data_IF_311051041582
#
_entry.id   IF_311051041582
#
_cell.length_a   1.000
_cell.length_b   1.000
_cell.length_c   1.000
_cell.angle_alpha   90.00
_cell.angle_beta   90.00
_cell.angle_gamma   90.00
#
_symmetry.space_group_name_H-M   'P 1'
#
loop_
_entity.id
_entity.type
_entity.pdbx_description
1 polymer ?
#
# COMPACT_ATOMS: atom_id res chain seq x y z
N UNK A 1 -13.47 -18.79 1.68
CA UNK A 1 -12.15 -18.00 2.46
C UNK A 1 -12.94 -16.90 3.62
N UNK A 2 -12.06 -17.51 4.59
CA UNK A 2 -12.45 -16.43 5.90
C UNK A 2 -11.11 -15.90 6.05
N UNK A 3 -11.38 -14.67 6.42
CA UNK A 3 -10.31 -13.48 6.78
C UNK A 3 -10.55 -13.41 8.36
N UNK A 4 -9.72 -13.93 9.30
CA UNK A 4 -10.08 -13.40 10.58
C UNK A 4 -8.33 -12.44 10.56
N UNK A 5 -8.86 -11.24 11.31
CA UNK A 5 -7.97 -10.11 12.17
C UNK A 5 -8.23 -10.27 13.59
N UNK A 6 -7.15 -10.87 14.90
CA UNK A 6 -7.18 -10.99 15.53
C UNK A 6 -6.53 -9.69 16.62
N UNK A 7 -6.72 -8.38 16.97
CA UNK A 7 -5.93 -7.90 17.95
C UNK A 7 -6.38 -7.87 19.50
N UNK A 8 -4.95 -8.04 20.25
CA UNK A 8 -5.27 -8.11 21.25
C UNK A 8 -5.74 -6.52 21.93
N UNK A 9 -6.99 -6.85 22.66
CA UNK A 9 -7.41 -5.29 23.53
C UNK A 9 -6.29 -4.06 24.28
N UNK A 10 -6.72 -3.15 23.40
CA UNK A 10 -5.48 -1.85 23.88
C UNK A 10 -6.21 -0.61 23.35
N UNK A 11 -5.82 0.56 23.29
CA UNK A 11 -6.22 1.73 22.80
C UNK A 11 -4.71 2.04 22.12
N UNK A 12 -4.28 1.66 21.46
CA UNK A 12 -3.08 2.24 20.66
C UNK A 12 -2.77 3.60 20.06
N UNK A 13 -1.87 4.44 19.94
CA UNK A 13 -1.61 5.59 18.98
C UNK A 13 -2.48 5.21 17.69
N UNK A 14 -3.53 5.79 16.88
CA UNK A 14 -4.24 5.44 15.85
C UNK A 14 -3.79 4.14 15.08
N UNK A 15 -4.25 3.68 14.27
CA UNK A 15 -3.87 2.46 13.45
C UNK A 15 -4.98 2.90 12.23
N UNK A 16 -4.77 2.68 10.65
CA UNK A 16 -5.48 2.35 9.92
C UNK A 16 -5.16 1.07 9.39
N UNK A 17 -6.28 0.51 9.33
CA UNK A 17 -6.61 -1.19 9.09
C UNK A 17 -6.96 -0.95 7.70
N UNK A 18 -7.17 -1.03 6.62
CA UNK A 18 -7.96 -1.68 5.47
C UNK A 18 -7.67 -3.26 5.31
N UNK A 19 -9.14 -3.79 4.85
CA UNK A 19 -9.22 -4.80 4.06
C UNK A 19 -10.18 -4.86 2.88
N UNK A 20 -9.64 -5.52 1.93
CA UNK A 20 -9.89 -5.84 0.99
C UNK A 20 -10.64 -6.52 0.21
N UNK A 21 -11.76 -7.12 -0.40
CA UNK A 21 -11.93 -8.06 -1.41
C UNK A 21 -11.19 -8.06 -2.44
N UNK A 22 -10.71 -8.95 -2.96
CA UNK A 22 -10.25 -8.59 -4.37
C UNK A 22 -11.05 -10.26 -5.34
N UNK A 23 -11.53 -9.79 -6.48
CA UNK A 23 -12.29 -11.04 -7.34
C UNK A 23 -11.12 -11.20 -8.50
N UNK A 24 -11.15 -12.06 -9.15
CA UNK A 24 -10.26 -12.06 -10.29
C UNK A 24 -8.42 -12.29 -10.02
N UNK A 25 -8.08 -12.20 -8.87
CA UNK A 25 -6.68 -12.98 -8.23
C UNK A 25 -6.50 -14.19 -8.37
N UNK A 26 -4.90 -14.77 -8.85
CA UNK A 26 -4.96 -16.04 -8.74
C UNK A 26 -4.73 -16.64 -7.39
N UNK A 27 -5.33 -18.55 -7.44
CA UNK A 27 -5.11 -18.80 -5.68
C UNK A 27 -3.71 -18.94 -5.34
N UNK A 28 -2.86 -18.86 -6.70
CA UNK A 28 -1.22 -18.95 -6.38
C UNK A 28 -1.02 -17.34 -6.13
N UNK A 29 -0.20 -16.71 -5.12
CA UNK A 29 0.66 -15.47 -5.19
C UNK A 29 1.52 -15.21 -5.38
N UNK A 30 2.61 -15.58 -6.52
CA UNK A 30 4.10 -15.53 -6.53
C UNK A 30 4.75 -14.09 -6.90
N UNK A 31 4.02 -13.32 -6.73
CA UNK A 31 4.05 -11.88 -6.92
C UNK A 31 5.47 -11.33 -6.36
N UNK A 32 6.21 -9.89 -6.92
CA UNK A 32 6.84 -9.46 -5.96
C UNK A 32 6.23 -8.56 -4.86
N UNK A 33 7.33 -8.76 -3.78
CA UNK A 33 7.18 -7.54 -2.52
C UNK A 33 8.26 -6.64 -2.30
N UNK A 34 7.87 -5.60 -1.86
CA UNK A 34 9.00 -4.62 -2.14
C UNK A 34 8.67 -3.95 -0.68
N UNK A 35 9.80 -3.48 0.00
CA UNK A 35 9.48 -2.25 1.36
C UNK A 35 10.99 -1.30 1.67
N UNK A 36 10.88 -0.19 2.01
CA UNK A 36 11.33 0.35 2.63
C UNK A 36 11.06 0.84 3.65
N UNK A 37 12.13 1.48 4.56
CA UNK A 37 11.62 2.31 6.31
C UNK A 37 12.75 3.32 6.14
N UNK A 38 12.82 4.22 6.39
CA UNK A 38 13.42 5.39 7.28
C UNK A 38 13.03 5.54 8.29
N UNK A 39 14.23 5.65 8.99
CA UNK A 39 14.43 5.82 10.91
C UNK A 39 14.36 7.34 11.02
N UNK A 40 14.16 7.70 12.62
CA UNK A 40 14.53 8.88 12.69
C UNK A 40 15.65 9.42 12.61
N UNK A 41 16.27 9.81 11.28
CA UNK A 41 17.51 10.68 11.43
C UNK A 41 17.99 10.82 9.94
N UNK A 42 17.50 10.05 9.06
CA UNK A 42 17.58 10.36 7.39
C UNK A 42 16.00 10.93 7.07
N UNK A 43 16.07 11.67 5.85
CA UNK A 43 15.28 12.30 5.55
C UNK A 43 15.35 11.10 3.78
N UNK A 44 14.83 10.62 3.24
CA UNK A 44 14.24 9.91 1.94
C UNK A 44 13.08 9.97 1.46
N UNK A 45 12.46 9.78 0.00
CA UNK A 45 11.93 9.42 -0.17
C UNK A 45 11.27 7.89 -0.83
N UNK A 46 10.05 7.70 0.11
CA UNK A 46 10.03 6.13 -0.31
C UNK A 46 9.55 5.79 -1.88
N UNK A 47 10.85 5.31 -2.45
CA UNK A 47 10.49 4.87 -4.15
C UNK A 47 10.53 3.61 -4.12
N UNK A 48 9.91 2.95 -4.63
CA UNK A 48 10.57 1.70 -4.41
C UNK A 48 10.21 0.92 -6.26
N UNK A 49 10.98 0.60 -6.77
CA UNK A 49 11.36 -0.14 -7.65
C UNK A 49 10.83 -1.48 -7.82
N UNK A 50 10.03 -1.94 -8.28
CA UNK A 50 9.44 -2.84 -8.53
C UNK A 50 9.17 -3.65 -10.08
N UNK A 51 9.81 -5.38 -10.80
CA UNK A 51 9.82 -5.48 -11.61
C UNK A 51 8.51 -6.63 -11.61
N UNK A 52 7.28 -6.90 -12.25
CA UNK A 52 6.25 -7.84 -11.71
C UNK A 52 6.68 -9.18 -12.69
N UNK A 53 5.92 -10.28 -12.27
CA UNK A 53 6.43 -11.36 -12.76
C UNK A 53 5.61 -11.84 -13.64
N UNK A 54 4.30 -10.68 -14.19
CA UNK A 54 3.64 -10.99 -15.19
C UNK A 54 2.84 -9.23 -15.55
N UNK A 55 2.55 -9.36 -17.09
CA UNK A 55 1.54 -8.47 -17.59
C UNK A 55 0.40 -8.49 -16.76
N UNK A 56 -0.23 -7.13 -16.57
CA UNK A 56 -1.68 -7.12 -16.34
C UNK A 56 -2.20 -7.77 -14.83
N UNK A 57 -0.86 -7.35 -13.54
CA UNK A 57 -0.81 -7.50 -12.18
C UNK A 57 -1.54 -5.91 -11.83
N UNK A 58 -1.58 -6.08 -10.53
CA UNK A 58 -1.86 -4.78 -9.73
C UNK A 58 -1.17 -4.51 -8.90
N UNK A 59 -0.30 -3.63 -7.94
CA UNK A 59 0.27 -3.66 -7.00
C UNK A 59 -0.34 -2.89 -6.11
N UNK A 60 -0.17 -3.57 -4.80
CA UNK A 60 -1.03 -2.81 -3.69
C UNK A 60 -0.30 -2.71 -2.51
N UNK A 61 -0.50 -2.05 -1.24
CA UNK A 61 0.56 -1.46 -0.31
C UNK A 61 0.00 -0.65 0.88
N UNK A 62 0.91 -0.29 1.74
CA UNK A 62 0.53 0.34 3.07
C UNK A 62 2.07 1.17 3.15
N UNK A 63 1.30 2.09 3.32
CA UNK A 63 2.27 3.48 3.96
C UNK A 63 1.92 4.11 4.93
N UNK A 64 3.51 3.92 5.95
CA UNK A 64 3.08 4.96 7.39
C UNK A 64 4.11 5.96 7.43
N UNK A 65 3.77 6.76 8.02
CA UNK A 65 4.88 8.17 8.68
C UNK A 65 4.35 8.64 9.96
N UNK A 66 5.37 8.44 10.82
CA UNK A 66 4.78 8.85 12.47
C UNK A 66 5.74 10.06 12.69
N UNK A 67 6.15 11.29 11.95
CA UNK A 67 6.75 12.25 12.20
C UNK A 67 6.19 13.14 11.99
N UNK A 68 5.15 13.20 10.69
CA UNK A 68 4.39 14.09 10.24
C UNK A 68 3.22 13.86 9.83
N UNK A 69 1.99 14.62 9.77
CA UNK A 69 0.59 14.48 9.59
C UNK A 69 0.57 14.78 8.06
N UNK A 70 1.66 15.67 7.43
CA UNK A 70 1.57 15.94 6.15
C UNK A 70 1.14 15.02 4.78
N UNK A 71 0.18 14.63 3.79
CA UNK A 71 0.19 14.26 2.98
C UNK A 71 1.91 14.41 1.89
N UNK A 72 2.22 13.33 1.60
CA UNK A 72 2.97 13.05 0.36
C UNK A 72 2.33 13.39 -1.14
N UNK A 73 3.94 13.56 -1.55
CA UNK A 73 3.38 13.81 -3.24
C UNK A 73 3.55 12.36 -4.03
N UNK A 74 2.61 11.39 -4.30
CA UNK A 74 2.33 10.54 -5.17
C UNK A 74 3.28 10.49 -6.77
N UNK A 75 3.97 9.82 -6.68
CA UNK A 75 4.28 9.13 -8.09
C UNK A 75 3.21 9.15 -8.83
N UNK A 76 3.36 9.20 -10.10
CA UNK A 76 1.93 8.90 -11.03
C UNK A 76 1.88 7.52 -11.68
N UNK A 77 2.71 6.66 -11.02
CA UNK A 77 2.24 5.04 -11.26
C UNK A 77 1.54 4.51 -9.75
N UNK A 78 1.18 5.87 -8.81
CA UNK A 78 0.67 5.15 -8.07
C UNK A 78 -0.63 5.79 -7.36
N UNK A 79 -1.36 5.00 -6.67
CA UNK A 79 -3.01 6.12 -6.39
C UNK A 79 -3.45 5.77 -5.24
N UNK A 80 -3.62 6.73 -4.44
CA UNK A 80 -3.75 6.37 -3.06
C UNK A 80 -5.44 5.50 -2.60
N UNK A 81 -5.64 4.85 -1.64
CA UNK A 81 -6.95 4.15 -2.05
C UNK A 81 -7.82 4.50 -0.70
N UNK A 82 -7.21 4.86 0.37
CA UNK A 82 -7.48 5.63 1.82
C UNK A 82 -6.32 6.27 2.77
N UNK A 83 -6.55 7.25 3.25
CA UNK A 83 -5.71 7.90 4.11
C UNK A 83 -6.45 8.72 5.12
N UNK A 84 -5.30 8.39 6.10
CA UNK A 84 -5.75 8.70 7.51
C UNK A 84 -4.75 9.47 8.31
N UNK A 85 -4.83 10.95 8.79
CA UNK A 85 -4.48 11.74 9.22
C UNK A 85 -4.00 12.03 10.73
N UNK A 86 -3.40 11.67 11.30
CA UNK A 86 -3.43 12.50 13.10
C UNK A 86 -2.66 13.01 13.06
N UNK A 87 -3.45 14.41 12.79
CA UNK A 87 -2.62 15.58 13.94
C UNK A 87 -2.19 16.37 14.65
N UNK A 88 -2.50 14.92 15.48
CA UNK A 88 -2.22 15.50 16.98
C UNK A 88 -1.14 14.50 17.82
N UNK A 89 -1.16 13.28 16.76
CA UNK A 89 0.62 12.22 17.14
C UNK A 89 1.14 12.94 15.68
N UNK A 90 1.17 13.71 14.88
CA UNK A 90 1.98 14.12 13.71
C UNK A 90 2.19 12.74 13.09
N UNK A 91 1.30 11.77 12.78
CA UNK A 91 1.16 10.20 12.49
C UNK A 91 0.22 10.96 10.79
N UNK A 92 0.71 9.68 9.89
CA UNK A 92 0.02 9.50 8.78
C UNK A 92 0.06 8.33 7.99
N UNK A 93 -1.31 7.48 7.80
CA UNK A 93 -1.19 6.17 7.05
C UNK A 93 -1.89 6.61 6.13
N UNK A 94 -1.57 5.44 4.45
CA UNK A 94 -2.43 5.47 3.65
C UNK A 94 -1.74 3.77 3.14
N UNK A 95 -3.08 3.38 1.90
CA UNK A 95 -3.08 2.57 1.79
C UNK A 95 -2.63 2.86 0.61
N UNK A 96 -2.38 2.05 -0.93
CA UNK A 96 -2.23 2.69 -2.43
C UNK A 96 -2.41 1.48 -3.08
N UNK A 97 -2.07 1.68 -4.42
CA UNK A 97 -2.20 0.49 -5.62
C UNK A 97 -1.49 1.29 -6.66
N UNK A 98 -1.34 0.55 -7.44
CA UNK A 98 -0.41 0.67 -8.75
C UNK A 98 -1.98 1.82 -9.99
N UNK A 99 -1.53 2.85 -10.27
CA UNK A 99 -2.51 3.53 -11.18
C UNK A 99 -2.85 2.75 -12.51
N UNK A 100 -1.90 1.79 -12.90
CA UNK A 100 -2.42 1.01 -13.93
C UNK A 100 -2.26 -0.53 -13.48
N UNK A 101 -2.32 -1.01 -14.68
CA UNK A 101 -2.05 -2.54 -14.72
C UNK A 101 -0.31 -2.55 -14.95
N UNK A 102 0.16 -3.40 -14.43
CA UNK A 102 1.89 -4.10 -14.45
C UNK A 102 1.76 -4.21 -15.38
N UNK A 103 3.25 -3.72 -15.83
CA UNK A 103 3.84 -4.49 -17.05
C UNK A 103 5.10 -5.36 -16.81
N UNK A 104 6.01 -6.12 -17.39
CA UNK A 104 6.90 -6.88 -17.01
C UNK A 104 7.94 -6.17 -16.99
N UNK A 105 7.90 -4.81 -17.25
CA UNK A 105 9.08 -3.65 -16.58
C UNK A 105 9.35 -3.27 -15.26
N UNK A 106 10.41 -2.94 -14.77
CA UNK A 106 10.28 -2.07 -13.94
C UNK A 106 9.90 -1.31 -13.69
N UNK A 107 9.10 0.13 -12.58
CA UNK A 107 8.20 0.40 -12.49
C UNK A 107 8.42 0.68 -10.99
N UNK A 108 8.65 2.18 -11.01
CA UNK A 108 8.83 2.76 -9.91
C UNK A 108 7.57 3.14 -8.70
N UNK A 109 7.03 2.81 -7.61
CA UNK A 109 5.92 2.91 -7.16
C UNK A 109 6.24 3.78 -5.32
N UNK A 110 5.05 4.55 -4.93
CA UNK A 110 5.50 5.17 -3.76
C UNK A 110 5.18 6.55 -3.78
N UNK A 111 5.94 7.28 -3.30
CA UNK A 111 6.26 9.05 -2.82
C UNK A 111 7.34 9.64 -3.64
N UNK A 112 7.22 10.86 -3.96
CA UNK A 112 8.44 11.59 -4.30
C UNK A 112 9.16 12.88 -3.33
N UNK A 113 7.88 12.49 -1.98
CA UNK A 113 8.10 13.28 -0.98
C UNK A 113 9.10 13.26 -0.09
N UNK A 114 10.57 13.35 0.29
CA UNK A 114 11.23 12.80 1.14
C UNK A 114 10.81 13.44 2.29
N UNK A 115 10.59 12.43 3.45
CA UNK A 115 10.49 12.89 4.56
C UNK A 115 11.20 11.82 5.74
N UNK A 116 10.67 12.23 6.97
CA UNK A 116 11.69 11.36 8.00
C UNK A 116 10.97 10.63 8.47
N UNK A 117 11.48 8.89 9.14
CA UNK A 117 9.75 8.31 10.26
C UNK A 117 9.21 7.91 9.08
N UNK A 118 9.46 7.10 8.49
CA UNK A 118 8.40 6.06 7.51
C UNK A 118 8.80 5.13 6.68
N UNK A 119 7.98 4.37 6.97
CA UNK A 119 7.18 3.00 6.22
C UNK A 119 6.76 2.73 5.08
N UNK A 120 6.99 2.21 4.39
CA UNK A 120 6.31 1.62 3.00
C UNK A 120 6.22 0.25 2.47
N UNK A 121 5.11 -0.76 2.64
CA UNK A 121 5.27 -1.88 1.56
C UNK A 121 4.40 -2.10 0.74
N UNK A 122 4.76 -2.70 -0.49
CA UNK A 122 3.99 -3.00 -1.68
C UNK A 122 4.37 -4.69 -1.92
N UNK A 123 3.46 -5.33 -2.44
CA UNK A 123 3.10 -6.51 -2.92
C UNK A 123 2.17 -6.22 -4.66
N UNK A 124 3.09 -7.46 -5.10
CA UNK A 124 1.90 -7.59 -6.56
C UNK A 124 0.81 -8.74 -6.14
N UNK A 125 -0.43 -8.43 -6.63
CA UNK A 125 -1.31 -9.35 -6.81
C UNK A 125 -1.43 -9.86 -7.82
N UNK A 126 -1.16 -11.36 -8.14
CA UNK A 126 -1.10 -11.72 -9.72
C UNK A 126 -2.66 -12.06 -9.92
N UNK A 127 -3.28 -11.44 -11.25
CA UNK A 127 -4.46 -12.15 -11.53
C UNK A 127 -4.43 -12.92 -12.44
N UNK A 128 -5.63 -13.40 -12.19
CA UNK A 128 -6.03 -15.13 -12.63
C UNK A 128 -5.78 -14.99 -14.47
N UNK A 129 -5.25 -15.71 -15.44
CA UNK A 129 -5.37 -15.59 -16.67
C UNK A 129 -6.89 -15.80 -17.36
N UNK A 130 -7.08 -14.20 -18.04
CA UNK A 130 -8.56 -14.02 -18.76
C UNK A 130 -9.10 -13.49 -17.74
N UNK A 131 -8.81 -12.79 -16.57
CA UNK A 131 -9.54 -12.45 -15.84
C UNK A 131 -9.14 -10.77 -15.66
N UNK A 132 -10.44 -9.94 -14.75
CA UNK A 132 -9.67 -8.49 -14.84
C UNK A 132 -9.82 -8.41 -13.18
N UNK A 133 -8.64 -7.90 -12.19
CA UNK A 133 -9.24 -7.56 -11.16
C UNK A 133 -10.51 -6.87 -10.76
N UNK A 134 -11.24 -7.52 -10.37
CA UNK A 134 -12.74 -6.38 -9.39
C UNK A 134 -12.50 -6.38 -8.05
N UNK A 135 -12.08 -4.77 -7.85
CA UNK A 135 -12.48 -5.12 -6.24
C UNK A 135 -13.78 -4.31 -5.56
N UNK A 136 -13.80 -5.23 -4.04
CA UNK A 136 -15.13 -4.51 -3.20
C UNK A 136 -14.62 -3.95 -2.07
N UNK A 137 -14.34 -2.83 -2.06
CA UNK A 137 -14.52 -2.25 -0.49
C UNK A 137 -15.26 -2.82 0.06
N UNK A 138 -14.93 -2.92 1.83
CA UNK A 138 -16.00 -3.46 2.64
C UNK A 138 -17.11 -2.49 2.86
N UNK A 139 -18.22 -2.60 3.00
CA UNK A 139 -19.42 -1.37 3.46
C UNK A 139 -19.31 -0.91 4.85
N UNK A 140 -18.06 -0.09 5.03
CA UNK A 140 -18.58 0.07 7.00
C UNK A 140 -19.65 0.58 7.14
N UNK A 141 -19.75 -0.10 7.89
CA UNK A 141 -21.58 0.30 8.61
C UNK A 141 -20.89 0.94 9.66
N UNK A 142 -21.42 2.13 9.81
CA UNK A 142 -20.84 2.98 10.79
C UNK A 142 -21.74 3.11 11.96
#
# INVERSE_FOLDING_TARGET
MTVSATGTGGTPAGYLLQVLVLTGANSTQAGVTAGATNSSGSSTALQLAMTPGAAGNMVFGAAMNWANSTAPTLLASTSNQSTFSDTVNGDWYSSVKSSAVTTTSSTTFGYSTTLTGWQITLAEIQVSAGSALTRRSPVLAR
#
